data_IF_661163427286
#
_entry.id   IF_661163427286
#
_cell.length_a   1.000
_cell.length_b   1.000
_cell.length_c   1.000
_cell.angle_alpha   90.00
_cell.angle_beta   90.00
_cell.angle_gamma   90.00
#
_symmetry.space_group_name_H-M   'P 1'
#
loop_
_entity.id
_entity.type
_entity.pdbx_description
1 polymer ?
#
# COMPACT_ATOMS: atom_id res chain seq x y z
N UNK A 1 -9.00 12.05 -14.61
CA UNK A 1 -7.99 13.51 -13.66
C UNK A 1 -8.84 14.21 -13.75
N UNK A 2 -8.90 15.09 -14.56
CA UNK A 2 -9.84 16.26 -14.49
C UNK A 2 -11.26 16.81 -13.60
N UNK A 3 -11.95 15.67 -14.07
CA UNK A 3 -13.46 15.60 -13.40
C UNK A 3 -13.65 14.98 -12.29
N UNK A 4 -12.52 14.70 -11.44
CA UNK A 4 -12.18 14.39 -9.64
C UNK A 4 -12.35 15.64 -9.46
N UNK A 5 -10.66 16.56 -9.92
CA UNK A 5 -10.64 17.79 -9.21
C UNK A 5 -11.78 18.79 -9.59
N UNK A 6 -12.56 18.93 -10.45
CA UNK A 6 -13.49 19.40 -10.60
C UNK A 6 -14.68 19.18 -9.67
N UNK A 7 -14.79 17.61 -9.44
CA UNK A 7 -15.65 17.39 -8.35
C UNK A 7 -15.82 18.11 -6.93
N UNK A 8 -14.62 18.20 -6.52
CA UNK A 8 -13.90 18.30 -5.76
C UNK A 8 -13.87 19.98 -5.10
N UNK A 9 -14.05 20.79 -6.16
CA UNK A 9 -13.85 21.86 -5.94
C UNK A 9 -14.25 22.74 -5.12
N UNK A 10 -15.29 21.86 -4.76
CA UNK A 10 -16.71 22.77 -3.76
C UNK A 10 -16.57 22.57 -2.45
N UNK A 11 -15.34 21.56 -2.16
CA UNK A 11 -14.90 20.63 -0.41
C UNK A 11 -13.94 21.72 -0.02
N UNK A 12 -14.46 21.92 1.61
CA UNK A 12 -13.41 22.82 1.78
C UNK A 12 -11.92 22.40 2.54
N UNK A 13 -11.86 21.53 1.74
CA UNK A 13 -10.34 21.01 2.14
C UNK A 13 -9.32 20.99 0.79
N UNK A 14 -8.06 20.53 1.44
CA UNK A 14 -6.71 20.15 0.64
C UNK A 14 -7.49 18.39 0.02
N UNK A 15 -7.63 18.40 -1.31
CA UNK A 15 -7.48 17.01 -1.51
C UNK A 15 -6.47 17.17 -2.93
N UNK A 16 -5.97 15.60 -2.84
CA UNK A 16 -5.33 15.51 -3.71
C UNK A 16 -5.30 13.85 -4.15
N UNK A 17 -4.98 13.77 -5.55
CA UNK A 17 -5.79 12.24 -6.21
C UNK A 17 -4.61 11.91 -6.53
N UNK A 18 -4.12 9.98 -6.40
CA UNK A 18 -3.10 9.00 -7.03
C UNK A 18 -4.13 8.71 -8.15
N UNK A 19 -2.83 8.73 -9.56
CA UNK A 19 -2.94 7.77 -10.80
C UNK A 19 -3.08 6.77 -10.48
N UNK A 20 -3.37 5.57 -11.37
CA UNK A 20 -3.16 4.65 -11.60
C UNK A 20 -1.79 3.89 -11.68
N UNK A 21 -0.94 3.62 -10.78
CA UNK A 21 0.55 3.38 -10.93
C UNK A 21 0.90 2.05 -12.23
N UNK A 22 -0.04 1.37 -11.63
CA UNK A 22 0.46 0.10 -13.02
C UNK A 22 -0.14 0.29 -14.42
N UNK A 23 0.99 0.62 -15.16
CA UNK A 23 0.77 -0.10 -16.68
C UNK A 23 2.52 -0.09 -17.49
N UNK A 24 2.02 -1.03 -18.40
CA UNK A 24 3.02 -1.05 -19.47
C UNK A 24 3.31 0.06 -20.23
N UNK A 25 2.89 0.93 -20.05
CA UNK A 25 3.04 1.83 -21.23
C UNK A 25 3.48 3.06 -20.17
N UNK A 26 5.02 3.80 -20.07
CA UNK A 26 5.13 5.14 -19.51
C UNK A 26 4.14 6.20 -19.61
N UNK A 27 3.76 6.36 -21.36
CA UNK A 27 2.84 7.52 -21.40
C UNK A 27 1.92 7.58 -20.80
N UNK A 28 1.28 6.45 -20.42
CA UNK A 28 0.07 6.52 -19.83
C UNK A 28 -0.15 7.09 -18.05
N UNK A 29 0.93 7.05 -17.74
CA UNK A 29 1.74 7.27 -16.51
C UNK A 29 1.76 8.42 -16.82
N UNK A 30 2.30 9.65 -17.52
CA UNK A 30 2.21 10.60 -17.77
C UNK A 30 1.56 11.48 -18.16
N UNK A 31 0.54 10.98 -18.93
CA UNK A 31 -0.95 11.97 -19.20
C UNK A 31 -1.78 11.90 -17.89
N UNK A 32 -1.29 11.07 -16.75
CA UNK A 32 -2.05 10.95 -15.58
C UNK A 32 -1.78 12.10 -14.51
N UNK A 33 -0.26 12.41 -14.67
CA UNK A 33 0.45 13.29 -13.72
C UNK A 33 0.37 14.70 -14.86
N UNK A 34 -0.15 15.23 -15.97
CA UNK A 34 0.21 16.17 -16.69
C UNK A 34 -1.22 16.38 -16.43
N UNK A 35 -2.41 15.31 -16.00
CA UNK A 35 -3.85 15.61 -16.42
C UNK A 35 -4.16 16.18 -14.52
N UNK A 36 -3.15 16.09 -13.64
CA UNK A 36 -3.37 16.65 -12.39
C UNK A 36 -2.97 15.63 -11.11
N UNK A 37 -2.70 13.61 -11.37
CA UNK A 37 -2.34 13.28 -10.82
C UNK A 37 -1.03 13.97 -9.70
N UNK A 38 -1.11 13.78 -8.65
CA UNK A 38 -0.17 14.35 -7.32
C UNK A 38 0.78 12.79 -6.77
N UNK A 39 0.51 12.14 -8.08
CA UNK A 39 1.27 11.05 -7.37
C UNK A 39 0.86 9.66 -7.77
N UNK A 40 1.31 8.75 -7.87
CA UNK A 40 0.85 7.28 -8.53
C UNK A 40 0.92 6.44 -7.24
N UNK A 41 -0.54 4.76 -7.33
CA UNK A 41 -0.70 4.00 -6.85
C UNK A 41 -0.39 3.22 -7.55
N UNK A 42 0.08 2.15 -6.70
CA UNK A 42 0.60 0.64 -7.80
C UNK A 42 -0.04 -0.27 -6.47
N UNK A 43 -1.17 -1.29 -7.11
CA UNK A 43 -1.90 -2.05 -6.27
C UNK A 43 -1.90 -3.62 -7.02
N UNK A 44 -1.71 -4.83 -6.24
CA UNK A 44 -1.66 -6.08 -7.33
C UNK A 44 -2.90 -6.55 -7.29
N UNK A 45 -4.14 -5.68 -7.61
CA UNK A 45 -5.45 -6.13 -8.39
C UNK A 45 -5.52 -5.91 -10.19
N UNK A 46 -4.24 -4.85 -10.08
CA UNK A 46 -3.81 -4.20 -11.86
C UNK A 46 -2.58 -4.33 -11.97
N UNK A 47 -1.36 -6.07 -11.23
CA UNK A 47 -0.86 -6.20 -11.77
C UNK A 47 0.62 -5.69 -11.48
N UNK A 48 1.21 -6.01 -10.09
CA UNK A 48 2.05 -5.20 -9.72
C UNK A 48 3.34 -5.98 -10.02
N UNK A 49 3.59 -6.08 -11.48
CA UNK A 49 4.91 -6.38 -11.45
C UNK A 49 6.31 -5.99 -10.98
N UNK A 50 7.70 -6.56 -11.14
CA UNK A 50 8.67 -5.72 -11.54
C UNK A 50 9.04 -4.53 -12.06
N UNK A 51 8.17 -5.25 -13.67
CA UNK A 51 8.23 -3.87 -15.00
C UNK A 51 7.29 -3.02 -14.37
N UNK A 52 5.92 -3.24 -13.88
CA UNK A 52 5.07 -2.11 -13.68
C UNK A 52 6.00 -1.26 -12.63
N UNK A 53 6.02 -1.87 -11.34
CA UNK A 53 6.78 -0.77 -10.58
C UNK A 53 7.66 -0.14 -11.07
N UNK A 54 8.66 -0.79 -12.18
CA UNK A 54 10.02 0.01 -12.44
C UNK A 54 9.73 1.18 -13.68
N UNK A 55 8.63 0.74 -14.08
CA UNK A 55 8.13 2.13 -14.78
C UNK A 55 7.33 3.02 -14.01
N UNK A 56 6.70 3.17 -13.44
CA UNK A 56 5.87 3.80 -12.53
C UNK A 56 6.47 4.44 -11.46
N UNK A 57 7.63 3.84 -10.96
CA UNK A 57 9.20 5.03 -10.35
C UNK A 57 9.73 5.19 -10.98
N UNK A 58 10.01 5.17 -12.48
CA UNK A 58 10.59 6.18 -13.17
C UNK A 58 10.01 7.37 -13.82
N UNK A 59 8.69 7.06 -13.91
CA UNK A 59 8.15 8.25 -14.31
C UNK A 59 7.83 9.55 -12.77
N UNK A 60 7.34 8.60 -11.48
CA UNK A 60 7.76 9.23 -10.65
C UNK A 60 8.63 10.21 -10.34
N UNK A 61 9.88 9.62 -10.72
CA UNK A 61 11.06 10.43 -10.76
C UNK A 61 11.46 11.61 -11.47
N UNK A 62 11.01 10.91 -13.07
CA UNK A 62 10.92 12.12 -13.75
C UNK A 62 9.96 13.57 -13.72
N UNK A 63 8.71 13.07 -12.75
CA UNK A 63 7.93 14.21 -12.52
C UNK A 63 8.40 14.94 -10.97
N UNK A 64 9.16 14.03 -10.27
CA UNK A 64 9.53 14.33 -9.28
C UNK A 64 7.95 14.46 -8.14
N UNK A 65 7.23 13.61 -8.62
CA UNK A 65 5.85 12.71 -7.80
C UNK A 65 6.29 11.89 -6.80
N UNK A 66 5.40 11.32 -5.64
CA UNK A 66 5.59 10.14 -5.04
C UNK A 66 4.93 8.86 -5.83
N UNK A 67 5.64 7.99 -5.44
CA UNK A 67 4.88 6.42 -5.68
C UNK A 67 4.49 6.01 -4.21
N UNK A 68 3.63 5.03 -4.52
CA UNK A 68 2.45 4.26 -3.24
C UNK A 68 2.32 3.00 -4.15
N UNK A 69 2.85 2.17 -3.13
CA UNK A 69 2.10 0.88 -3.34
C UNK A 69 1.23 -0.17 -2.39
N UNK A 70 0.71 -0.56 -2.68
CA UNK A 70 -0.12 -1.63 -1.96
C UNK A 70 0.71 -2.60 -2.00
N UNK A 71 1.24 -3.01 -0.34
CA UNK A 71 2.26 -4.53 -0.35
C UNK A 71 1.59 -5.92 -0.45
N UNK A 72 0.21 -5.86 -0.75
CA UNK A 72 -0.34 -7.01 -1.04
C UNK A 72 -0.16 -7.47 -2.91
N UNK A 73 0.89 -7.80 -3.00
CA UNK A 73 1.28 -8.49 -4.55
C UNK A 73 1.03 -9.85 -3.92
N UNK A 74 0.18 -10.00 -5.69
CA UNK A 74 -0.67 -11.61 -5.48
C UNK A 74 0.71 -12.58 -5.56
N UNK A 75 1.79 -12.45 -5.17
CA UNK A 75 2.88 -13.63 -5.41
C UNK A 75 3.21 -13.49 -6.93
N UNK A 76 2.73 -12.54 -7.83
CA UNK A 76 2.96 -12.60 -9.48
C UNK A 76 4.32 -12.06 -9.67
N UNK A 77 4.94 -11.08 -8.36
CA UNK A 77 6.32 -10.83 -8.39
C UNK A 77 7.51 -11.72 -7.85
N UNK A 78 6.74 -12.91 -7.52
CA UNK A 78 7.34 -13.77 -6.78
C UNK A 78 7.58 -13.71 -4.87
N UNK A 79 8.90 -13.41 -4.86
CA UNK A 79 9.36 -13.56 -3.30
C UNK A 79 9.47 -11.91 -3.22
N UNK A 80 9.28 -11.12 -1.65
CA UNK A 80 9.67 -9.65 -1.26
C UNK A 80 10.75 -8.97 -1.91
N UNK A 81 11.53 -9.92 -1.90
CA UNK A 81 13.19 -9.30 -2.67
C UNK A 81 13.00 -9.29 -3.79
N UNK A 82 12.27 -9.74 -4.71
CA UNK A 82 11.85 -9.48 -6.40
C UNK A 82 10.93 -7.47 -6.22
N UNK A 83 10.04 -7.75 -4.99
CA UNK A 83 9.73 -6.20 -4.64
C UNK A 83 10.05 -5.30 -5.02
N UNK A 84 10.97 -5.76 -3.38
CA UNK A 84 12.60 -4.68 -2.97
C UNK A 84 13.49 -4.02 -4.63
N UNK A 85 14.24 -4.93 -4.91
CA UNK A 85 14.56 -5.15 -5.87
C UNK A 85 13.77 -4.13 -6.93
N UNK A 86 12.70 -4.53 -7.58
CA UNK A 86 12.13 -3.48 -8.62
C UNK A 86 12.18 -1.79 -8.29
N UNK A 87 12.41 -2.18 -6.70
CA UNK A 87 12.46 -0.08 -5.96
C UNK A 87 13.73 0.12 -6.91
N UNK A 88 14.70 -0.32 -6.83
CA UNK A 88 16.00 0.54 -7.53
C UNK A 88 16.94 1.25 -6.81
N UNK A 89 16.43 1.15 -5.27
CA UNK A 89 16.77 2.31 -4.64
C UNK A 89 15.95 3.64 -3.95
N UNK A 90 15.01 3.79 -5.63
CA UNK A 90 13.85 4.66 -5.22
C UNK A 90 13.23 4.86 -4.67
N UNK A 91 12.79 6.28 -3.56
CA UNK A 91 12.03 6.64 -2.78
C UNK A 91 10.40 5.70 -3.64
N UNK A 92 9.81 5.43 -2.09
CA UNK A 92 7.99 4.81 -2.29
C UNK A 92 7.50 4.35 -0.84
N UNK A 93 6.05 4.86 -1.12
CA UNK A 93 5.62 4.59 0.43
C UNK A 93 5.24 3.62 0.04
N UNK A 94 5.28 2.51 1.17
CA UNK A 94 4.86 1.37 0.82
C UNK A 94 3.45 1.33 2.43
N UNK A 95 2.43 0.44 1.50
CA UNK A 95 0.86 0.63 2.66
C UNK A 95 1.14 -0.75 3.17
N UNK A 96 0.58 -1.15 4.50
CA UNK A 96 0.26 -2.42 4.90
C UNK A 96 1.68 -3.13 5.11
N UNK A 97 2.58 -2.30 5.27
CA UNK A 97 4.10 -2.67 5.47
C UNK A 97 4.27 -3.77 7.26
N UNK A 98 3.45 -3.57 7.69
CA UNK A 98 3.07 -4.87 9.03
C UNK A 98 2.41 -6.35 8.00
N UNK A 99 1.69 -6.01 7.18
CA UNK A 99 1.22 -7.05 6.68
C UNK A 99 -0.05 -7.58 6.04
N UNK A 100 -0.74 -6.49 7.20
CA UNK A 100 -2.33 -6.24 6.94
C UNK A 100 -3.10 -6.65 5.36
N UNK A 101 -2.33 -5.94 4.54
CA UNK A 101 -2.32 -6.57 3.10
C UNK A 101 -2.46 -7.47 2.86
N UNK A 102 -1.60 -8.29 3.19
CA UNK A 102 -1.40 -9.49 3.11
C UNK A 102 -0.50 -10.36 2.39
N UNK A 103 -0.38 -10.00 0.79
CA UNK A 103 0.77 -10.09 -0.13
C UNK A 103 2.33 -10.10 1.13
N UNK A 104 3.34 -11.10 0.77
CA UNK A 104 4.41 -11.28 1.52
C UNK A 104 4.48 -11.13 2.82
N UNK A 105 3.67 -11.16 3.15
CA UNK A 105 3.07 -11.37 5.01
C UNK A 105 3.92 -12.49 5.31
N UNK A 106 4.45 -12.37 6.39
CA UNK A 106 4.75 -11.46 6.91
C UNK A 106 5.78 -10.79 6.72
N UNK A 107 6.85 -11.26 5.75
CA UNK A 107 8.00 -10.84 5.31
C UNK A 107 8.48 -9.11 4.95
N UNK A 108 6.99 -8.76 4.42
CA UNK A 108 6.73 -7.59 3.62
C UNK A 108 7.80 -6.26 4.59
N UNK A 109 7.40 -6.56 6.04
CA UNK A 109 7.82 -5.36 6.83
C UNK A 109 9.47 -5.72 6.84
N UNK A 110 10.36 -6.23 6.28
CA UNK A 110 11.32 -6.21 5.97
C UNK A 110 12.01 -4.87 5.01
N UNK A 111 10.51 -4.66 4.41
CA UNK A 111 10.87 -3.30 3.35
C UNK A 111 10.98 -2.04 4.01
N UNK A 112 10.68 -2.09 5.57
CA UNK A 112 10.74 -0.99 6.70
C UNK A 112 12.69 -0.84 6.66
N UNK A 113 13.44 -1.86 6.64
CA UNK A 113 14.67 -1.74 6.73
C UNK A 113 15.90 -1.08 5.63
N UNK A 114 14.78 -0.47 4.52
CA UNK A 114 15.43 0.11 3.70
C UNK A 114 15.27 1.84 3.48
N UNK A 115 16.40 2.51 3.21
CA UNK A 115 16.16 4.31 3.67
C UNK A 115 15.40 5.12 2.68
N UNK A 116 14.88 4.03 1.77
CA UNK A 116 14.06 4.61 0.47
C UNK A 116 12.78 4.34 0.54
N UNK A 117 12.58 3.38 1.49
CA UNK A 117 11.08 3.34 1.85
C UNK A 117 10.29 3.74 2.98
N UNK A 118 9.14 4.57 2.92
CA UNK A 118 8.62 5.55 3.82
C UNK A 118 7.47 4.78 4.04
N UNK A 119 7.66 3.57 4.48
CA UNK A 119 6.50 2.57 5.46
C UNK A 119 5.40 2.94 6.72
N UNK A 120 4.27 2.93 6.21
CA UNK A 120 2.87 2.99 7.14
C UNK A 120 2.22 2.01 7.40
N UNK A 121 1.62 1.59 8.60
CA UNK A 121 0.12 1.12 9.04
C UNK A 121 -0.74 1.86 8.80
N UNK A 122 -1.97 0.58 8.41
CA UNK A 122 -3.06 1.48 8.07
C UNK A 122 -4.45 0.54 9.19
N UNK A 123 -5.78 1.48 9.06
CA UNK A 123 -6.63 1.22 9.80
C UNK A 123 -6.52 0.00 10.47
N UNK A 124 -6.93 -1.17 9.73
CA UNK A 124 -7.20 -2.87 10.16
C UNK A 124 -5.98 -3.14 11.26
N UNK A 125 -4.94 -2.59 11.52
CA UNK A 125 -3.93 -2.95 12.45
C UNK A 125 -3.38 -1.76 13.31
N UNK A 126 -4.12 -1.16 13.96
CA UNK A 126 -3.79 -0.15 14.10
C UNK A 126 -2.79 0.04 15.50
N UNK A 127 -1.35 0.42 15.98
CA UNK A 127 -0.65 0.26 16.47
C UNK A 127 -1.05 0.18 18.39
N UNK A 128 -0.68 -0.19 19.06
CA UNK A 128 -0.93 -0.76 20.31
C UNK A 128 -2.22 -1.45 20.58
N UNK A 129 -2.61 -2.16 19.89
CA UNK A 129 -3.99 -2.77 19.61
C UNK A 129 -4.21 -4.65 19.64
N UNK A 130 -2.93 -4.86 19.73
CA UNK A 130 -2.96 -6.16 19.53
C UNK A 130 -3.68 -7.02 21.00
N UNK A 131 -4.24 -6.34 21.90
CA UNK A 131 -5.04 -7.17 22.41
C UNK A 131 -6.73 -6.92 22.06
N UNK A 132 -7.16 -6.03 20.90
CA UNK A 132 -8.52 -5.69 20.17
C UNK A 132 -8.03 -6.74 19.11
N UNK A 133 -7.86 -7.66 19.25
CA UNK A 133 -7.94 -8.74 17.74
C UNK A 133 -9.40 -8.91 17.30
N UNK A 134 -10.38 -8.85 17.75
CA UNK A 134 -11.29 -9.11 17.42
C UNK A 134 -12.13 -7.56 16.25
N UNK A 135 -11.54 -6.72 17.37
CA UNK A 135 -12.08 -5.37 16.79
C UNK A 135 -11.69 -5.43 15.13
N UNK A 136 -10.16 -5.46 14.86
CA UNK A 136 -9.14 -5.57 13.84
C UNK A 136 -9.79 -6.35 12.46
N UNK A 137 -10.13 -7.29 13.55
CA UNK A 137 -10.47 -8.58 12.46
C UNK A 137 -12.44 -8.48 11.96
N UNK A 138 -13.11 -7.94 12.84
CA UNK A 138 -14.18 -7.10 12.22
C UNK A 138 -14.01 -5.79 11.74
N UNK A 139 -13.11 -5.12 11.70
CA UNK A 139 -12.60 -3.94 10.79
C UNK A 139 -12.67 -4.33 9.69
N UNK A 140 -11.18 -5.65 9.29
CA UNK A 140 -11.30 -6.06 8.18
C UNK A 140 -12.35 -6.38 7.13
N UNK A 141 -13.19 -6.93 7.89
CA UNK A 141 -13.87 -7.99 7.10
C UNK A 141 -15.35 -6.91 7.07
N UNK A 142 -15.56 -5.93 7.53
CA UNK A 142 -16.03 -4.59 7.10
C UNK A 142 -15.67 -3.73 5.88
N UNK A 143 -14.41 -3.66 5.88
CA UNK A 143 -13.89 -2.68 4.76
C UNK A 143 -13.59 -3.83 3.32
N UNK A 144 -13.37 -5.21 3.94
CA UNK A 144 -13.75 -6.14 2.24
C UNK A 144 -15.06 -6.48 2.06
N UNK A 145 -16.02 -6.30 2.57
CA UNK A 145 -17.08 -6.71 2.69
C UNK A 145 -17.61 -8.37 2.57
N UNK A 146 -16.41 -8.49 3.51
CA UNK A 146 -16.52 -9.80 3.68
C UNK A 146 -17.71 -10.55 4.66
N UNK A 147 -18.42 -11.72 4.78
CA UNK A 147 -19.18 -12.23 5.32
C UNK A 147 -19.22 -13.29 6.32
N UNK A 148 -19.32 -12.58 7.76
CA UNK A 148 -18.82 -13.90 9.01
C UNK A 148 -19.70 -15.36 8.39
N UNK A 149 -20.42 -15.24 8.52
CA UNK A 149 -21.45 -16.61 7.50
C UNK A 149 -20.05 -17.50 6.67
N UNK A 150 -19.44 -17.24 6.08
CA UNK A 150 -18.78 -17.79 4.74
C UNK A 150 -17.32 -18.53 5.54
N UNK A 151 -16.71 -19.15 5.98
CA UNK A 151 -15.27 -19.87 6.07
C UNK A 151 -14.42 -19.18 5.23
N UNK A 152 -14.34 -19.07 4.40
CA UNK A 152 -13.24 -18.72 3.75
C UNK A 152 -12.95 -17.22 4.04
N UNK A 153 -13.91 -16.20 3.82
CA UNK A 153 -14.01 -15.26 4.87
C UNK A 153 -13.39 -14.79 5.89
N UNK A 154 -13.45 -15.55 7.14
CA UNK A 154 -13.09 -15.46 8.05
C UNK A 154 -11.45 -15.76 7.86
N UNK A 155 -11.23 -17.58 7.50
CA UNK A 155 -9.94 -17.76 7.64
C UNK A 155 -9.65 -16.60 6.27
N UNK A 156 -10.10 -16.06 5.44
CA UNK A 156 -8.99 -14.49 4.84
C UNK A 156 -8.41 -13.59 6.06
N UNK A 157 -9.66 -12.96 6.79
CA UNK A 157 -9.39 -12.43 7.94
C UNK A 157 -8.26 -12.46 8.56
N UNK A 158 -8.26 -13.87 9.37
CA UNK A 158 -7.13 -14.09 9.89
C UNK A 158 -5.99 -14.43 9.47
N UNK A 159 -5.45 -14.49 8.23
CA UNK A 159 -4.61 -14.69 7.87
C UNK A 159 -3.93 -13.01 7.83
N UNK A 160 -4.79 -12.35 7.61
CA UNK A 160 -4.41 -10.52 7.61
C UNK A 160 -4.16 -10.07 8.96
N UNK A 161 -4.46 -10.17 10.16
CA UNK A 161 -4.71 -10.25 11.24
C UNK A 161 -3.81 -10.83 12.41
N UNK A 162 -2.66 -10.43 12.58
CA UNK A 162 -1.56 -11.08 12.99
C UNK A 162 -1.08 -10.42 14.43
N UNK A 163 -1.16 -10.97 15.79
CA UNK A 163 -0.64 -10.63 16.97
C UNK A 163 1.09 -9.87 16.94
N UNK A 164 1.66 -10.39 16.07
CA UNK A 164 2.93 -10.51 16.07
C UNK A 164 3.15 -9.72 15.06
N UNK A 165 2.50 -8.98 14.14
CA UNK A 165 2.97 -8.29 12.80
C UNK A 165 2.35 -7.04 13.69
N UNK A 166 1.36 -6.81 14.32
CA UNK A 166 1.04 -5.81 15.06
C UNK A 166 2.30 -5.15 15.93
N UNK A 167 2.46 -6.19 17.03
CA UNK A 167 3.73 -6.06 17.92
C UNK A 167 5.20 -5.41 17.47
N UNK A 168 4.84 -5.72 16.31
CA UNK A 168 6.32 -5.30 15.78
C UNK A 168 6.30 -4.29 15.08
N UNK A 169 4.89 -3.47 14.79
CA UNK A 169 4.62 -2.36 14.04
C UNK A 169 4.66 -1.48 15.23
N UNK A 170 4.15 -1.46 16.37
CA UNK A 170 4.07 -1.22 18.21
C UNK A 170 5.74 -0.19 18.07
N UNK A 171 6.60 -1.17 18.07
CA UNK A 171 8.23 -1.10 18.01
C UNK A 171 8.54 -0.43 16.83
N UNK A 172 8.22 -0.43 15.72
CA UNK A 172 8.85 0.58 14.65
C UNK A 172 7.86 2.02 14.71
N UNK A 173 6.59 1.64 15.20
CA UNK A 173 6.21 3.24 15.80
C UNK A 173 7.17 4.12 16.97
N UNK A 174 7.31 3.29 17.83
CA UNK A 174 8.43 3.55 18.41
C UNK A 174 9.88 4.17 18.25
N UNK A 175 10.34 3.53 17.48
CA UNK A 175 11.46 4.04 16.55
C UNK A 175 11.21 5.26 15.74
N UNK A 176 9.80 5.89 15.48
CA UNK A 176 9.74 6.86 14.47
C UNK A 176 10.06 6.39 12.67
N UNK A 177 9.72 5.05 12.74
CA UNK A 177 10.07 4.31 11.65
C UNK A 177 8.75 4.03 10.57
N UNK A 178 7.77 3.86 11.22
CA UNK A 178 6.41 3.86 10.84
C UNK A 178 5.41 4.83 10.81
N UNK A 179 4.79 5.41 9.76
CA UNK A 179 3.51 6.25 10.14
C UNK A 179 2.28 5.63 10.03
N UNK A 180 1.13 6.63 10.42
CA UNK A 180 0.09 5.57 10.16
C UNK A 180 -0.58 6.40 8.76
N UNK A 181 -1.34 5.78 8.00
CA UNK A 181 -2.03 6.78 6.62
C UNK A 181 -3.43 6.07 6.97
#
# INVERSE_FOLDING_TARGET
MERMLEAAEELPVNLGYLGKGNSANPETLKEQIEAGACGMKLHEDWGSTPAAIDYCLTVCDEYDVQAAIHTDTLNEAGFVEDTIAAFKGRTIHTYHTEGAGGGHAPDIIRAASFPNVLPSSTNPTMPYTKNTLDEHLDMLMVCHHLDKKVPEDIAFADSRIRPETIAAEDVLHDMGIFSMM
#
